data_IF_772499709491
#
_entry.id   IF_772499709491
#
_cell.length_a   1.000
_cell.length_b   1.000
_cell.length_c   1.000
_cell.angle_alpha   90.00
_cell.angle_beta   90.00
_cell.angle_gamma   90.00
#
_symmetry.space_group_name_H-M   'P 1'
#
loop_
_entity.id
_entity.type
_entity.pdbx_description
1 polymer ?
#
# COMPACT_ATOMS: atom_id res chain seq x y z
N UNK A 1 4.96 27.15 -10.48
CA UNK A 1 3.05 26.19 -9.46
C UNK A 1 2.52 25.63 -10.34
N UNK A 2 2.21 26.01 -11.64
CA UNK A 2 1.30 25.26 -12.79
C UNK A 2 2.16 24.19 -13.14
N UNK A 3 3.43 24.10 -13.92
CA UNK A 3 4.13 22.48 -13.94
C UNK A 3 4.27 21.79 -13.16
N UNK A 4 4.31 22.20 -11.69
CA UNK A 4 4.46 21.37 -10.72
C UNK A 4 3.13 20.49 -10.60
N UNK A 5 2.14 21.38 -10.18
CA UNK A 5 0.86 20.68 -10.14
C UNK A 5 0.76 19.84 -11.12
N UNK A 6 0.93 20.04 -12.16
CA UNK A 6 0.87 19.21 -13.66
C UNK A 6 1.79 17.88 -13.73
N UNK A 7 2.91 18.03 -13.11
CA UNK A 7 3.26 17.10 -13.18
C UNK A 7 3.04 15.76 -12.05
N UNK A 8 3.08 16.38 -10.95
CA UNK A 8 1.64 15.07 -10.35
C UNK A 8 0.49 14.74 -10.43
N UNK A 9 -0.48 14.79 -11.61
CA UNK A 9 -0.70 14.79 -12.28
C UNK A 9 -0.87 13.89 -13.42
N UNK A 10 0.46 14.07 -14.14
CA UNK A 10 0.38 13.02 -15.46
C UNK A 10 1.32 11.81 -14.86
N UNK A 11 1.79 11.84 -13.90
CA UNK A 11 2.52 10.43 -13.30
C UNK A 11 1.37 9.67 -13.36
N UNK A 12 1.57 8.32 -13.95
CA UNK A 12 0.49 7.32 -13.17
C UNK A 12 0.65 6.32 -12.82
N UNK A 13 1.96 5.90 -12.51
CA UNK A 13 2.35 4.70 -11.79
C UNK A 13 3.04 4.84 -10.93
N UNK A 14 3.35 3.79 -9.70
CA UNK A 14 4.23 4.15 -8.41
C UNK A 14 5.54 4.14 -9.06
N UNK A 15 5.89 3.69 -10.19
CA UNK A 15 7.63 3.56 -10.31
C UNK A 15 7.95 4.87 -10.82
N UNK A 16 6.65 5.21 -12.27
CA UNK A 16 6.99 6.59 -12.37
C UNK A 16 6.98 7.74 -11.35
N UNK A 17 6.28 7.56 -10.26
CA UNK A 17 6.71 8.58 -9.01
C UNK A 17 7.70 8.93 -8.63
N UNK A 18 8.30 7.17 -8.14
CA UNK A 18 9.53 7.16 -7.64
C UNK A 18 10.42 7.57 -8.47
N UNK A 19 10.42 7.83 -9.77
CA UNK A 19 11.81 8.03 -10.89
C UNK A 19 11.74 9.84 -10.47
N UNK A 20 10.31 10.18 -10.65
CA UNK A 20 10.21 12.10 -10.83
C UNK A 20 10.43 12.42 -9.49
N UNK A 21 10.38 11.86 -8.26
CA UNK A 21 10.53 12.06 -6.78
C UNK A 21 11.83 11.87 -6.39
N UNK A 22 12.72 11.05 -7.05
CA UNK A 22 14.41 11.21 -7.27
C UNK A 22 14.98 12.21 -7.43
N UNK A 23 14.67 12.38 -8.99
CA UNK A 23 14.70 13.57 -9.60
C UNK A 23 14.69 15.21 -9.43
N UNK A 24 13.38 15.29 -8.83
CA UNK A 24 12.71 16.35 -7.91
C UNK A 24 13.68 17.01 -6.90
N UNK A 25 13.23 15.66 -6.20
CA UNK A 25 13.66 15.56 -4.40
C UNK A 25 15.07 15.44 -4.11
N UNK A 26 15.54 15.60 -3.05
CA UNK A 26 16.63 14.89 -2.07
C UNK A 26 16.16 14.30 -1.51
N UNK A 27 17.11 13.01 -1.03
CA UNK A 27 16.71 11.83 0.24
C UNK A 27 16.26 12.73 1.49
N UNK A 28 16.69 13.55 1.61
CA UNK A 28 16.47 14.28 2.76
C UNK A 28 15.00 14.70 2.58
N UNK A 29 14.18 15.75 1.87
CA UNK A 29 13.59 16.18 1.36
C UNK A 29 12.13 15.13 1.11
N UNK A 30 12.55 13.85 0.76
CA UNK A 30 11.71 12.74 0.30
C UNK A 30 11.26 12.63 2.05
N UNK A 31 12.14 11.85 2.77
CA UNK A 31 12.03 11.56 4.54
C UNK A 31 11.38 12.71 5.28
N UNK A 32 11.60 13.74 4.97
CA UNK A 32 10.57 14.88 5.57
C UNK A 32 9.40 15.40 4.85
N UNK A 33 8.75 15.16 3.55
CA UNK A 33 7.59 14.95 3.29
C UNK A 33 6.64 13.43 3.57
N UNK A 34 7.56 12.61 3.78
CA UNK A 34 6.67 11.26 4.28
C UNK A 34 6.32 11.43 5.41
N UNK A 35 7.64 11.72 6.43
CA UNK A 35 6.84 12.01 7.77
C UNK A 35 5.74 13.22 7.86
N UNK A 36 5.96 14.02 7.16
CA UNK A 36 4.98 15.27 7.21
C UNK A 36 3.29 14.43 7.05
N UNK A 37 3.33 13.72 5.95
CA UNK A 37 1.99 13.08 5.60
C UNK A 37 1.78 11.88 6.72
N UNK A 38 2.67 11.23 7.15
CA UNK A 38 2.59 10.21 8.39
C UNK A 38 2.46 11.04 9.45
N UNK A 39 2.44 12.14 9.96
CA UNK A 39 1.88 12.39 11.33
C UNK A 39 0.61 13.14 11.12
N UNK A 40 0.15 13.71 10.03
CA UNK A 40 -1.56 14.27 9.11
C UNK A 40 -2.19 12.82 9.43
N UNK A 41 -1.92 11.86 9.05
CA UNK A 41 -2.37 10.61 9.03
C UNK A 41 -2.68 10.11 10.35
N UNK A 42 -1.63 10.00 11.14
CA UNK A 42 -1.78 9.76 12.97
C UNK A 42 -2.88 10.82 13.68
N UNK A 43 -2.61 12.08 13.57
CA UNK A 43 -3.10 12.81 13.74
C UNK A 43 -4.75 12.69 13.42
N UNK A 44 -5.00 12.28 12.34
CA UNK A 44 -6.07 12.37 12.20
C UNK A 44 -6.86 10.92 12.13
N UNK A 45 -6.47 9.98 12.95
CA UNK A 45 -6.34 8.93 13.74
C UNK A 45 -6.46 9.23 15.44
N UNK A 46 -7.04 10.35 15.14
CA UNK A 46 -6.76 10.66 16.77
C UNK A 46 -5.28 10.18 18.29
N UNK A 47 -4.59 9.98 17.50
CA UNK A 47 -3.14 10.06 18.41
C UNK A 47 -2.44 11.16 18.64
N UNK A 48 -2.12 10.96 19.97
CA UNK A 48 -1.30 12.39 20.55
C UNK A 48 -0.23 12.91 20.03
N UNK A 49 0.72 13.87 20.53
CA UNK A 49 1.90 14.63 19.88
C UNK A 49 3.14 13.45 20.31
N UNK A 50 2.62 13.11 21.62
CA UNK A 50 4.07 12.73 22.63
C UNK A 50 3.89 10.98 21.63
N UNK A 51 2.78 10.26 21.39
CA UNK A 51 2.65 9.12 20.28
C UNK A 51 3.26 9.18 19.07
N UNK A 52 2.98 10.30 18.60
CA UNK A 52 3.72 10.57 17.36
C UNK A 52 5.17 10.74 17.15
N UNK A 53 5.33 11.94 18.23
CA UNK A 53 7.06 11.89 18.26
C UNK A 53 7.82 10.55 18.63
N UNK A 54 7.28 9.95 19.87
CA UNK A 54 7.75 8.51 20.30
C UNK A 54 8.21 7.70 18.93
N UNK A 55 6.83 7.19 17.94
CA UNK A 55 6.63 6.53 17.12
C UNK A 55 7.68 6.95 15.49
N UNK A 56 7.50 8.05 15.11
CA UNK A 56 8.27 8.82 14.50
C UNK A 56 9.68 8.80 14.58
N UNK A 57 10.01 8.97 15.75
CA UNK A 57 11.36 9.98 16.25
C UNK A 57 11.50 10.84 15.54
N UNK A 58 10.52 11.64 15.97
CA UNK A 58 10.85 13.24 14.93
C UNK A 58 10.65 14.55 16.09
N UNK A 59 10.53 15.30 15.76
CA UNK A 59 11.11 16.51 16.96
C UNK A 59 9.41 16.74 16.88
N UNK A 60 8.58 17.38 18.32
CA UNK A 60 8.02 18.06 18.80
C UNK A 60 7.21 19.12 18.09
N UNK A 61 7.77 19.96 17.35
CA UNK A 61 7.99 21.13 16.73
C UNK A 61 7.63 20.73 15.46
N UNK A 62 8.24 19.43 15.09
CA UNK A 62 7.28 19.22 13.41
C UNK A 62 5.82 19.02 13.42
N UNK A 63 5.58 18.00 14.63
CA UNK A 63 4.37 17.08 14.91
C UNK A 63 3.67 18.76 14.78
N UNK A 64 3.79 19.54 15.66
CA UNK A 64 3.30 21.13 16.13
C UNK A 64 2.64 21.72 15.02
N UNK A 65 3.99 22.39 13.66
CA UNK A 65 3.39 22.40 12.36
C UNK A 65 2.65 21.61 11.72
N UNK A 66 2.91 20.47 11.83
CA UNK A 66 2.01 19.65 10.78
C UNK A 66 0.31 19.58 11.29
N UNK A 67 0.14 19.98 12.93
CA UNK A 67 -1.17 20.02 13.33
C UNK A 67 -1.88 21.28 13.24
N UNK A 68 -0.92 22.21 13.20
CA UNK A 68 -1.17 23.65 12.55
C UNK A 68 -1.62 23.41 11.54
N UNK A 69 -1.28 23.54 10.46
CA UNK A 69 -1.77 22.92 8.84
C UNK A 69 -2.60 22.54 9.09
N UNK A 70 -3.17 21.15 9.01
CA UNK A 70 -4.14 20.60 9.52
C UNK A 70 -5.57 21.62 9.64
N UNK A 71 -5.36 22.04 10.79
CA UNK A 71 -6.77 22.89 11.22
C UNK A 71 -6.66 23.81 10.43
N UNK A 72 -5.94 24.63 10.51
CA UNK A 72 -5.72 25.96 9.35
C UNK A 72 -6.03 26.06 7.40
N UNK A 73 -5.64 24.98 7.09
CA UNK A 73 -5.84 24.43 5.60
C UNK A 73 -5.27 22.85 5.07
N UNK A 74 -5.74 22.14 6.21
CA UNK A 74 -6.02 20.87 5.88
C UNK A 74 -6.51 20.03 4.95
N UNK A 75 -7.63 20.34 4.00
CA UNK A 75 -8.29 20.20 3.11
C UNK A 75 -7.20 19.02 2.33
N UNK A 76 -6.69 19.43 1.36
CA UNK A 76 -5.83 18.37 0.86
C UNK A 76 -5.15 17.03 1.42
N UNK A 77 -4.56 17.69 2.99
CA UNK A 77 -4.04 16.03 3.58
C UNK A 77 -5.38 15.46 3.87
N UNK A 78 -6.43 16.50 4.17
CA UNK A 78 -7.99 15.27 4.75
C UNK A 78 -8.39 14.05 3.66
N UNK A 79 -8.53 14.93 2.40
CA UNK A 79 -8.92 14.35 0.80
C UNK A 79 -7.76 13.39 0.91
N UNK A 80 -6.63 13.36 0.40
CA UNK A 80 -5.39 12.59 -0.12
C UNK A 80 -5.82 11.13 0.80
N UNK A 81 -5.37 11.36 2.91
CA UNK A 81 -5.37 10.58 3.46
C UNK A 81 -6.48 9.81 3.60
N UNK A 82 -7.80 10.29 3.56
CA UNK A 82 -8.91 9.26 3.89
C UNK A 82 -9.21 8.27 2.03
N UNK A 83 -8.58 8.77 1.28
CA UNK A 83 -7.85 7.68 -0.05
C UNK A 83 -6.99 6.78 0.20
N UNK A 84 -6.45 7.33 1.43
CA UNK A 84 -4.55 6.17 1.29
C UNK A 84 -5.52 5.58 2.17
N UNK A 85 -5.05 3.35 2.22
CA UNK A 85 -4.89 1.99 2.46
C UNK A 85 -4.84 2.62 4.05
N UNK A 86 -5.83 2.10 5.08
CA UNK A 86 -5.29 2.49 6.44
C UNK A 86 -4.15 1.34 6.97
N UNK A 87 -4.01 0.04 6.32
CA UNK A 87 -2.72 -0.84 6.29
C UNK A 87 -2.39 -0.78 4.62
N UNK A 88 -0.85 -0.37 4.54
CA UNK A 88 -0.67 -1.10 3.28
C UNK A 88 -0.20 -2.91 3.51
N UNK A 89 -0.45 -3.23 3.01
CA UNK A 89 -0.28 -4.59 2.34
C UNK A 89 1.28 -5.03 2.25
N UNK A 90 2.12 -5.31 3.50
CA UNK A 90 3.49 -5.15 2.93
C UNK A 90 3.89 -6.45 3.47
N UNK A 91 4.97 -7.23 2.20
CA UNK A 91 4.77 -8.44 1.97
C UNK A 91 5.49 -8.86 3.19
N UNK A 92 5.32 -10.29 3.59
CA UNK A 92 6.19 -10.90 4.96
C UNK A 92 7.58 -11.27 4.93
N UNK A 93 7.95 -11.08 3.36
CA UNK A 93 9.75 -11.41 3.26
C UNK A 93 9.96 -9.59 2.49
N UNK A 94 9.94 -8.67 3.37
CA UNK A 94 10.86 -7.87 2.88
C UNK A 94 12.32 -8.15 3.22
N UNK A 95 13.46 -7.51 2.49
CA UNK A 95 14.77 -7.89 2.71
C UNK A 95 14.94 -6.79 3.95
N UNK A 96 15.60 -7.14 5.36
CA UNK A 96 16.01 -6.10 6.25
C UNK A 96 16.98 -4.96 5.68
N UNK A 97 16.63 -4.08 4.67
CA UNK A 97 16.85 -2.73 4.47
C UNK A 97 16.70 -1.83 5.39
N UNK A 98 17.39 -0.52 6.24
CA UNK A 98 16.43 0.61 6.38
C UNK A 98 15.83 0.94 5.52
N UNK A 99 14.67 1.48 5.67
CA UNK A 99 13.76 2.36 4.70
C UNK A 99 14.31 3.44 3.89
N UNK A 100 14.90 4.42 4.64
CA UNK A 100 15.46 5.45 3.86
C UNK A 100 16.29 4.98 2.68
N UNK A 101 16.63 4.08 1.86
CA UNK A 101 17.85 3.75 0.95
C UNK A 101 17.52 3.46 -0.14
N UNK A 102 16.09 3.03 -0.39
CA UNK A 102 15.88 2.67 -1.91
C UNK A 102 14.31 2.27 -2.41
N UNK A 103 13.58 3.69 -2.37
CA UNK A 103 12.55 4.20 -2.73
C UNK A 103 12.27 3.43 -4.00
N UNK A 104 13.10 2.94 -5.14
CA UNK A 104 12.29 2.38 -6.23
C UNK A 104 12.72 1.01 -5.91
N UNK A 105 13.24 0.57 -5.18
CA UNK A 105 13.58 -0.99 -4.58
C UNK A 105 12.42 -1.70 -3.69
N UNK A 106 11.98 -0.60 -2.74
CA UNK A 106 10.89 -1.37 -2.09
C UNK A 106 9.46 -0.67 -2.74
N UNK A 107 9.26 -0.31 -3.76
CA UNK A 107 8.16 0.41 -4.34
C UNK A 107 8.17 -1.04 -5.77
N UNK A 108 9.25 -1.45 -6.28
CA UNK A 108 9.46 -2.83 -7.29
C UNK A 108 9.07 -4.14 -6.17
N UNK A 109 9.66 -4.21 -4.72
CA UNK A 109 9.36 -5.60 -4.16
C UNK A 109 7.56 -5.54 -3.60
N UNK A 110 6.93 -4.34 -3.51
CA UNK A 110 5.84 -4.01 -3.18
C UNK A 110 4.52 -4.23 -4.58
N UNK A 111 5.14 -3.59 -5.92
CA UNK A 111 4.85 -4.33 -7.28
C UNK A 111 4.71 -5.37 -7.27
N UNK A 112 5.94 -6.30 -7.49
CA UNK A 112 6.18 -8.23 -7.41
C UNK A 112 5.25 -8.39 -6.47
N UNK A 113 4.84 -8.09 -5.30
CA UNK A 113 4.01 -8.54 -4.66
C UNK A 113 2.83 -8.47 -4.33
N UNK A 114 2.25 -7.64 -4.71
CA UNK A 114 0.88 -7.67 -5.50
C UNK A 114 0.48 -7.99 -6.22
N UNK A 115 1.57 -8.07 -7.66
CA UNK A 115 1.34 -9.24 -8.97
C UNK A 115 1.23 -11.15 -8.22
N UNK A 116 2.23 -11.06 -7.56
CA UNK A 116 1.90 -12.60 -7.15
C UNK A 116 1.20 -12.58 -6.53
N UNK A 117 0.53 -11.94 -5.28
CA UNK A 117 -0.73 -12.21 -4.75
C UNK A 117 -2.00 -12.33 -5.56
N UNK A 118 -2.11 -11.42 -6.65
CA UNK A 118 -3.18 -11.28 -7.61
C UNK A 118 -3.39 -12.52 -8.67
N UNK A 119 -1.90 -13.44 -9.00
CA UNK A 119 -1.96 -14.68 -9.42
C UNK A 119 -1.98 -15.59 -8.35
N UNK A 120 -1.47 -15.94 -7.21
CA UNK A 120 -1.91 -16.76 -6.03
C UNK A 120 -4.03 -16.76 -6.19
N UNK A 121 -4.25 -15.47 -6.17
CA UNK A 121 -6.37 -15.71 -6.22
C UNK A 121 -6.60 -16.21 -7.02
N UNK A 122 -5.81 -15.84 -8.25
CA UNK A 122 -6.41 -16.84 -9.94
C UNK A 122 -6.04 -18.19 -9.65
N UNK A 123 -4.99 -18.81 -9.41
CA UNK A 123 -4.51 -19.99 -8.90
C UNK A 123 -5.33 -20.56 -7.88
N UNK A 124 -5.44 -19.91 -7.07
CA UNK A 124 -6.78 -20.74 -5.66
C UNK A 124 -8.17 -20.85 -6.48
N UNK A 125 -8.41 -19.73 -7.09
CA UNK A 125 -9.84 -19.70 -7.52
C UNK A 125 -9.84 -21.08 -8.71
N UNK A 126 -8.88 -20.97 -9.65
CA UNK A 126 -8.96 -22.10 -10.35
C UNK A 126 -8.56 -23.84 -10.03
N UNK A 127 -7.89 -23.78 -8.53
CA UNK A 127 -8.04 -24.58 -7.98
C UNK A 127 -9.33 -25.30 -7.47
N UNK A 128 -10.20 -24.21 -6.74
CA UNK A 128 -11.43 -24.49 -6.37
C UNK A 128 -11.96 -25.21 -7.31
N UNK A 129 -12.22 -24.75 -8.51
CA UNK A 129 -12.90 -25.12 -9.67
C UNK A 129 -12.68 -26.47 -10.54
N UNK A 130 -11.42 -26.59 -10.16
CA UNK A 130 -10.93 -28.20 -10.30
C UNK A 130 -11.27 -29.41 -9.00
N UNK A 131 -11.25 -28.52 -7.92
CA UNK A 131 -11.64 -29.70 -6.96
C UNK A 131 -13.48 -29.90 -7.27
N UNK A 132 -14.34 -28.75 -7.62
CA UNK A 132 -15.53 -29.16 -7.90
C UNK A 132 -15.83 -29.44 -8.99
N UNK A 133 -15.06 -30.35 -10.11
CA UNK A 133 -15.32 -31.19 -11.68
C UNK A 133 -15.12 -32.48 -10.59
N UNK A 134 -13.93 -32.83 -10.00
CA UNK A 134 -13.53 -34.36 -9.27
C UNK A 134 -14.47 -34.58 -8.65
N UNK A 135 -15.20 -33.71 -7.55
CA UNK A 135 -16.42 -33.95 -6.91
C UNK A 135 -17.80 -34.43 -7.55
N UNK A 136 -17.71 -33.67 -8.86
CA UNK A 136 -19.20 -34.04 -9.90
C UNK A 136 -19.03 -35.22 -10.50
N UNK A 137 -17.68 -35.38 -11.06
CA UNK A 137 -17.03 -36.85 -11.51
C UNK A 137 -17.39 -38.21 -10.56
N UNK A 138 -16.64 -37.96 -9.57
CA UNK A 138 -17.16 -38.82 -8.01
C UNK A 138 -18.42 -38.99 -8.49
N UNK A 139 -19.53 -38.16 -7.86
CA UNK A 139 -20.92 -38.52 -8.05
C UNK A 139 -21.26 -38.52 -8.75
N UNK A 140 -21.42 -38.38 -10.10
CA UNK A 140 -21.68 -39.41 -11.58
C UNK A 140 -21.07 -40.85 -11.29
N UNK A 141 -20.14 -41.08 -10.99
CA UNK A 141 -19.80 -42.96 -11.23
C UNK A 141 -20.31 -43.41 -10.15
N UNK A 142 -20.83 -42.38 -9.07
CA UNK A 142 -21.24 -43.73 -7.68
C UNK A 142 -22.56 -43.09 -8.14
N UNK A 143 -23.43 -42.57 -8.97
CA UNK A 143 -24.99 -42.38 -9.65
C UNK A 143 -24.79 -43.55 -10.50
N UNK A 144 -23.99 -44.14 -11.38
CA UNK A 144 -23.57 -45.13 -12.44
C UNK A 144 -23.71 -46.28 -11.97
N UNK A 145 -22.84 -46.75 -10.27
CA UNK A 145 -22.85 -47.62 -9.89
C UNK A 145 -24.03 -48.05 -9.50
N UNK A 146 -24.83 -47.32 -8.78
CA UNK A 146 -26.29 -47.62 -8.63
C UNK A 146 -27.11 -48.02 -9.67
N UNK A 147 -27.34 -47.22 -10.36
CA UNK A 147 -28.00 -47.51 -11.65
C UNK A 147 -27.97 -48.69 -12.74
N UNK A 148 -26.64 -49.25 -12.52
CA UNK A 148 -26.12 -50.17 -13.59
C UNK A 148 -25.28 -51.71 -12.66
N UNK A 149 -25.15 -51.18 -11.59
CA UNK A 149 -24.38 -52.51 -10.67
C UNK A 149 -24.90 -53.00 -10.27
N UNK A 150 -26.39 -54.03 -11.44
CA UNK A 150 -26.18 -55.60 -11.09
C UNK A 150 -25.72 -56.53 -12.03
#
# INVERSE_FOLDING_TARGET
>A
MFDLINSFRIVKSPVETADFLQDLLTAKEIKNLSIRLRIAKLLLSSKTHEEIVRELHCSFATVAKVSIWLSQGGEGFKKVISRLPTKYAIPPNLPPIPIEFQLPRVLLTIAQYSIAKNQNVKLEKFLGGIKDKEATDKEIREKHRQEFGK
#
